data_IF_170039609277
#
_entry.id   IF_170039609277
#
_cell.length_a   1.000
_cell.length_b   1.000
_cell.length_c   1.000
_cell.angle_alpha   90.00
_cell.angle_beta   90.00
_cell.angle_gamma   90.00
#
_symmetry.space_group_name_H-M   'P 1'
#
loop_
_entity.id
_entity.type
_entity.pdbx_description
1 polymer ?
#
# COMPACT_ATOMS: atom_id res chain seq x y z
N UNK A 1 -21.12 -16.81 -117.26
CA UNK A 1 -21.90 -17.60 -117.48
C UNK A 1 -22.02 -18.68 -116.01
N UNK A 2 -23.02 -19.23 -114.79
CA UNK A 2 -22.98 -18.21 -113.54
C UNK A 2 -23.26 -19.29 -112.76
N UNK A 3 -23.72 -18.45 -111.32
CA UNK A 3 -24.53 -18.86 -110.26
C UNK A 3 -23.58 -20.20 -109.30
N UNK A 4 -24.00 -20.35 -107.94
CA UNK A 4 -24.29 -19.10 -106.82
C UNK A 4 -23.36 -20.58 -105.71
N UNK A 5 -23.32 -19.67 -104.88
CA UNK A 5 -23.83 -18.42 -103.58
C UNK A 5 -22.98 -18.43 -102.72
N UNK A 6 -23.10 -17.40 -101.66
CA UNK A 6 -22.55 -17.10 -100.66
C UNK A 6 -23.27 -16.37 -99.67
N UNK A 7 -23.92 -16.39 -98.84
CA UNK A 7 -24.37 -15.95 -97.71
C UNK A 7 -24.84 -16.19 -96.25
N UNK A 8 -24.27 -15.97 -95.47
CA UNK A 8 -25.09 -15.88 -93.94
C UNK A 8 -24.70 -17.12 -93.10
N UNK A 9 -24.52 -16.44 -92.07
CA UNK A 9 -25.05 -17.43 -90.51
C UNK A 9 -23.92 -17.56 -89.25
N UNK A 10 -23.71 -16.71 -88.89
CA UNK A 10 -23.42 -16.11 -87.34
C UNK A 10 -23.98 -17.49 -86.49
N UNK A 11 -22.27 -18.48 -85.96
CA UNK A 11 -22.80 -18.92 -85.33
C UNK A 11 -21.50 -18.68 -84.17
N UNK A 12 -22.10 -18.11 -82.46
CA UNK A 12 -20.84 -17.98 -81.74
C UNK A 12 -20.68 -19.67 -81.20
N UNK A 13 -19.53 -20.08 -81.28
CA UNK A 13 -19.24 -21.04 -80.32
C UNK A 13 -18.48 -21.08 -78.87
N UNK A 14 -19.37 -21.11 -78.04
CA UNK A 14 -19.16 -21.27 -76.58
C UNK A 14 -17.25 -21.88 -76.93
N UNK A 15 -16.34 -20.99 -75.41
CA UNK A 15 -15.10 -22.15 -75.24
C UNK A 15 -15.56 -22.70 -74.34
N UNK A 16 -15.74 -23.98 -74.11
CA UNK A 16 -15.39 -25.25 -72.72
C UNK A 16 -15.40 -24.78 -71.74
N UNK A 17 -16.50 -25.35 -70.89
CA UNK A 17 -16.42 -24.54 -69.46
C UNK A 17 -15.26 -25.60 -69.18
N UNK A 18 -14.44 -24.90 -68.63
CA UNK A 18 -13.62 -25.51 -67.64
C UNK A 18 -14.09 -25.94 -66.37
N UNK A 19 -14.31 -27.11 -65.85
CA UNK A 19 -14.86 -27.50 -64.53
C UNK A 19 -14.84 -27.02 -63.60
N UNK A 20 -15.64 -26.49 -62.62
CA UNK A 20 -15.24 -25.96 -61.32
C UNK A 20 -14.37 -26.58 -60.28
N UNK A 21 -13.56 -25.43 -60.43
CA UNK A 21 -12.59 -25.83 -58.82
C UNK A 21 -13.12 -26.43 -57.98
N UNK A 22 -12.64 -27.40 -57.40
CA UNK A 22 -13.11 -27.85 -55.69
C UNK A 22 -13.14 -26.68 -55.19
N UNK A 23 -14.40 -26.14 -54.67
CA UNK A 23 -14.77 -25.32 -53.74
C UNK A 23 -13.89 -25.73 -52.52
N UNK A 24 -13.55 -24.77 -51.83
CA UNK A 24 -12.99 -24.48 -50.39
C UNK A 24 -14.11 -25.25 -49.50
N UNK A 25 -14.21 -25.70 -48.61
CA UNK A 25 -14.97 -25.50 -47.50
C UNK A 25 -14.43 -24.23 -46.87
N UNK A 26 -15.92 -23.20 -47.22
CA UNK A 26 -16.07 -22.01 -46.61
C UNK A 26 -15.88 -21.75 -45.19
N UNK A 27 -16.20 -22.78 -44.28
CA UNK A 27 -16.13 -23.27 -42.93
C UNK A 27 -14.55 -23.03 -42.67
N UNK A 28 -13.37 -23.40 -43.49
CA UNK A 28 -11.97 -24.10 -43.00
C UNK A 28 -11.08 -22.60 -43.31
N UNK A 29 -11.89 -22.03 -44.47
CA UNK A 29 -11.09 -20.15 -44.76
C UNK A 29 -11.55 -19.42 -43.37
N UNK A 30 -12.68 -19.37 -42.78
CA UNK A 30 -13.46 -18.16 -42.09
C UNK A 30 -13.14 -18.70 -40.58
N UNK A 31 -12.91 -20.31 -40.52
CA UNK A 31 -12.48 -21.03 -38.94
C UNK A 31 -10.53 -19.93 -39.38
N UNK A 32 -10.26 -20.03 -40.28
CA UNK A 32 -8.68 -19.82 -40.25
C UNK A 32 -8.30 -18.02 -40.41
N UNK A 33 -9.31 -17.55 -40.83
CA UNK A 33 -9.50 -15.86 -40.47
C UNK A 33 -9.87 -15.58 -38.81
N UNK A 34 -10.42 -16.56 -38.26
CA UNK A 34 -10.73 -15.58 -37.20
C UNK A 34 -9.98 -16.48 -35.89
N UNK A 35 -9.15 -17.35 -36.26
CA UNK A 35 -7.83 -18.21 -35.99
C UNK A 35 -6.70 -16.92 -35.74
N UNK A 36 -6.42 -16.45 -37.32
CA UNK A 36 -5.41 -15.91 -37.34
C UNK A 36 -5.71 -14.75 -36.34
N UNK A 37 -7.17 -14.01 -36.26
CA UNK A 37 -7.63 -12.71 -35.69
C UNK A 37 -7.24 -12.95 -34.27
N UNK A 38 -7.79 -13.81 -33.85
CA UNK A 38 -7.45 -14.53 -32.24
C UNK A 38 -6.00 -14.42 -31.79
N UNK A 39 -5.11 -15.05 -32.84
CA UNK A 39 -3.72 -14.80 -32.51
C UNK A 39 -3.14 -13.66 -32.58
N UNK A 40 -3.90 -12.54 -33.29
CA UNK A 40 -3.03 -11.34 -33.47
C UNK A 40 -2.21 -11.32 -34.22
N UNK A 41 -2.42 -11.49 -35.68
CA UNK A 41 -2.12 -11.28 -36.63
C UNK A 41 -2.46 -9.84 -36.61
N UNK A 42 -1.42 -9.20 -37.74
CA UNK A 42 -1.43 -7.66 -37.52
C UNK A 42 -2.19 -6.97 -38.83
N UNK A 43 -2.15 -7.90 -39.69
CA UNK A 43 -3.13 -7.73 -41.46
C UNK A 43 -4.60 -8.30 -41.42
N UNK A 44 -5.37 -7.26 -41.91
CA UNK A 44 -6.51 -8.07 -42.17
C UNK A 44 -6.89 -8.88 -43.09
N UNK A 45 -7.05 -10.13 -42.87
CA UNK A 45 -7.62 -11.78 -43.65
C UNK A 45 -8.78 -11.50 -44.15
N UNK A 46 -9.14 -11.05 -45.45
CA UNK A 46 -10.42 -11.03 -46.37
C UNK A 46 -10.47 -13.03 -46.29
N UNK A 47 -12.06 -13.38 -46.48
CA UNK A 47 -12.69 -14.48 -47.28
C UNK A 47 -12.17 -14.43 -49.00
N UNK A 48 -12.04 -13.55 -49.35
CA UNK A 48 -11.63 -13.82 -50.86
C UNK A 48 -9.90 -13.15 -50.89
N UNK A 49 -9.03 -13.23 -50.18
CA UNK A 49 -7.62 -13.21 -49.97
C UNK A 49 -7.02 -14.52 -50.71
N UNK A 50 -7.75 -15.72 -50.79
CA UNK A 50 -7.23 -16.98 -51.33
C UNK A 50 -7.77 -17.52 -52.56
N UNK A 51 -9.09 -16.73 -52.78
CA UNK A 51 -9.66 -17.43 -54.21
C UNK A 51 -9.20 -17.36 -55.29
N UNK A 52 -7.51 -16.51 -55.27
CA UNK A 52 -6.59 -16.57 -56.22
C UNK A 52 -5.50 -16.78 -55.14
N UNK A 53 -4.65 -17.35 -56.26
CA UNK A 53 -3.07 -18.06 -55.45
C UNK A 53 -2.67 -16.62 -55.13
N UNK A 54 -2.35 -16.21 -53.91
CA UNK A 54 -1.59 -15.27 -53.54
C UNK A 54 -0.50 -15.37 -52.56
N UNK A 55 0.76 -15.65 -52.97
CA UNK A 55 2.14 -16.48 -52.43
C UNK A 55 2.16 -14.95 -51.42
N UNK A 56 2.90 -13.99 -52.12
CA UNK A 56 3.33 -12.79 -50.78
C UNK A 56 2.23 -12.74 -50.01
N UNK A 57 1.01 -12.89 -49.44
CA UNK A 57 0.37 -13.50 -48.45
C UNK A 57 0.25 -14.75 -47.88
N UNK A 58 0.91 -15.98 -48.31
CA UNK A 58 1.14 -16.92 -47.82
C UNK A 58 2.31 -16.80 -47.23
N UNK A 59 3.65 -16.29 -47.94
CA UNK A 59 4.93 -16.30 -47.11
C UNK A 59 4.67 -15.14 -46.10
N UNK A 60 4.00 -14.01 -45.99
CA UNK A 60 4.34 -12.95 -45.02
C UNK A 60 3.18 -13.91 -43.70
N UNK A 61 2.18 -14.64 -44.28
CA UNK A 61 1.42 -14.96 -42.98
C UNK A 61 2.63 -16.45 -42.45
N UNK A 62 2.92 -16.94 -43.15
CA UNK A 62 3.94 -18.05 -42.79
C UNK A 62 5.20 -17.81 -42.50
N UNK A 63 5.79 -17.04 -42.28
CA UNK A 63 7.15 -16.28 -41.86
C UNK A 63 6.45 -15.82 -40.13
N UNK A 64 5.46 -15.21 -40.10
CA UNK A 64 4.92 -14.52 -38.90
C UNK A 64 4.15 -15.75 -37.57
N UNK A 65 3.74 -16.82 -38.23
CA UNK A 65 3.70 -18.19 -37.90
C UNK A 65 4.74 -18.64 -37.44
N UNK A 66 5.52 -18.07 -38.03
CA UNK A 66 6.80 -19.77 -37.90
C UNK A 66 7.50 -18.42 -36.48
N UNK A 67 7.71 -17.26 -36.30
CA UNK A 67 7.96 -16.67 -35.72
C UNK A 67 7.43 -16.54 -34.36
N UNK A 68 6.06 -16.22 -34.04
CA UNK A 68 5.33 -16.74 -33.34
C UNK A 68 5.52 -17.78 -32.61
N UNK A 69 5.70 -18.95 -33.27
CA UNK A 69 6.08 -20.02 -32.56
C UNK A 69 7.39 -20.21 -32.30
N UNK A 70 8.81 -19.94 -32.40
CA UNK A 70 10.24 -19.51 -32.28
C UNK A 70 10.61 -18.56 -32.52
N UNK A 71 10.72 -17.51 -31.10
CA UNK A 71 11.48 -16.22 -31.56
C UNK A 71 12.81 -16.36 -32.29
N UNK A 72 13.25 -17.37 -31.99
CA UNK A 72 15.28 -17.68 -32.71
C UNK A 72 14.62 -18.11 -33.38
N UNK A 73 13.47 -18.40 -34.66
CA UNK A 73 14.29 -18.71 -35.92
C UNK A 73 14.74 -17.63 -36.48
N UNK A 74 15.31 -18.58 -37.78
CA UNK A 74 16.27 -17.77 -38.42
C UNK A 74 15.88 -18.37 -40.29
N UNK A 75 14.78 -17.83 -40.74
CA UNK A 75 14.31 -17.28 -41.80
C UNK A 75 14.15 -16.06 -42.34
N UNK A 76 15.09 -16.63 -43.64
CA UNK A 76 14.91 -15.32 -44.59
C UNK A 76 13.63 -14.84 -45.39
N UNK A 77 13.43 -13.93 -45.33
CA UNK A 77 12.04 -12.51 -46.33
C UNK A 77 12.00 -12.67 -47.80
N UNK A 78 13.58 -13.24 -48.08
CA UNK A 78 13.29 -12.84 -49.62
C UNK A 78 12.75 -13.85 -50.46
N UNK A 79 11.65 -13.72 -50.80
CA UNK A 79 10.99 -13.99 -52.07
C UNK A 79 10.75 -13.51 -53.57
N UNK A 80 11.50 -12.95 -53.81
CA UNK A 80 11.65 -12.09 -55.18
C UNK A 80 11.55 -13.04 -56.34
N UNK A 81 12.65 -13.96 -56.05
CA UNK A 81 12.81 -15.18 -57.03
C UNK A 81 11.83 -16.09 -57.07
N UNK A 82 11.31 -17.18 -57.95
CA UNK A 82 11.08 -18.42 -58.14
C UNK A 82 11.92 -19.34 -57.12
N UNK A 83 13.20 -19.25 -56.96
CA UNK A 83 13.84 -20.19 -56.07
C UNK A 83 14.30 -19.78 -54.68
N UNK A 84 13.86 -18.64 -54.82
CA UNK A 84 13.99 -17.85 -53.40
C UNK A 84 12.74 -18.40 -52.51
N UNK A 85 11.71 -18.19 -53.32
CA UNK A 85 10.31 -18.91 -52.87
C UNK A 85 10.50 -20.42 -52.63
N UNK A 86 10.74 -20.82 -53.00
CA UNK A 86 11.10 -22.63 -52.86
C UNK A 86 12.41 -22.50 -51.77
N UNK A 87 13.34 -22.21 -51.68
CA UNK A 87 13.78 -21.52 -50.36
C UNK A 87 13.44 -21.27 -49.04
N UNK A 88 12.51 -20.05 -48.84
CA UNK A 88 12.02 -20.16 -47.94
C UNK A 88 10.75 -20.88 -47.36
N UNK A 89 10.14 -21.47 -48.46
CA UNK A 89 8.97 -22.95 -47.88
C UNK A 89 9.89 -23.64 -47.49
N UNK A 90 11.47 -24.77 -48.04
CA UNK A 90 11.75 -25.18 -47.76
C UNK A 90 12.37 -25.30 -46.06
N UNK A 91 12.66 -24.08 -45.71
CA UNK A 91 13.55 -23.29 -44.69
C UNK A 91 12.30 -23.34 -43.78
N UNK A 92 11.21 -22.79 -43.56
CA UNK A 92 9.94 -22.59 -42.84
C UNK A 92 9.43 -24.10 -42.76
N UNK A 93 9.08 -24.96 -43.91
CA UNK A 93 8.36 -26.12 -43.38
C UNK A 93 9.52 -27.00 -42.65
N UNK A 94 10.95 -26.93 -42.79
CA UNK A 94 12.08 -27.32 -41.78
C UNK A 94 11.89 -26.96 -40.38
N UNK A 95 11.87 -25.49 -40.37
CA UNK A 95 11.77 -25.25 -38.80
C UNK A 95 10.26 -25.84 -38.05
N UNK A 96 9.31 -25.73 -38.96
CA UNK A 96 8.26 -26.03 -38.16
C UNK A 96 8.25 -27.76 -37.79
N UNK A 97 8.66 -28.76 -39.12
CA UNK A 97 8.76 -30.01 -38.76
C UNK A 97 9.84 -30.45 -37.18
N UNK A 98 10.71 -29.49 -37.21
CA UNK A 98 11.75 -29.86 -36.50
C UNK A 98 11.75 -29.56 -34.94
N UNK A 99 10.84 -28.08 -34.64
CA UNK A 99 10.31 -27.77 -33.64
C UNK A 99 9.10 -27.64 -33.18
N UNK A 100 8.13 -27.93 -34.45
CA UNK A 100 6.76 -28.30 -34.01
C UNK A 100 6.18 -29.37 -34.11
N UNK A 101 7.11 -30.26 -34.44
CA UNK A 101 6.80 -31.59 -35.20
C UNK A 101 5.58 -31.70 -36.14
N UNK A 102 5.37 -30.73 -36.62
CA UNK A 102 4.38 -30.49 -37.71
C UNK A 102 4.53 -30.74 -39.48
N UNK A 103 4.58 -31.65 -39.74
CA UNK A 103 4.79 -32.14 -41.32
C UNK A 103 3.86 -31.17 -42.35
N UNK A 104 3.99 -30.04 -43.03
CA UNK A 104 3.57 -29.55 -43.96
C UNK A 104 3.97 -29.73 -45.35
N UNK A 105 3.43 -29.61 -46.16
CA UNK A 105 3.09 -29.98 -47.54
C UNK A 105 3.59 -28.36 -48.44
N UNK A 106 5.22 -28.66 -48.84
CA UNK A 106 5.86 -27.24 -49.29
C UNK A 106 5.00 -26.84 -51.21
N UNK A 107 4.45 -28.25 -51.66
CA UNK A 107 3.79 -28.11 -53.05
C UNK A 107 2.46 -27.54 -52.44
N UNK A 108 2.27 -27.59 -51.51
CA UNK A 108 0.56 -26.47 -51.29
C UNK A 108 0.70 -25.60 -50.89
N UNK A 109 1.55 -25.39 -49.89
CA UNK A 109 1.98 -23.60 -49.81
C UNK A 109 2.32 -23.27 -50.85
N UNK A 110 3.33 -23.42 -51.91
CA UNK A 110 3.68 -23.04 -53.38
C UNK A 110 1.98 -22.48 -53.94
N UNK A 111 1.35 -23.31 -53.99
CA UNK A 111 -0.18 -23.64 -55.00
C UNK A 111 -0.41 -22.24 -54.18
N UNK A 112 -0.61 -21.50 -53.32
CA UNK A 112 -0.94 -19.94 -52.59
C UNK A 112 -2.46 -20.28 -52.87
N UNK A 113 -3.24 -20.99 -52.78
CA UNK A 113 -4.68 -20.77 -52.92
C UNK A 113 -5.01 -21.64 -51.33
N UNK A 114 -6.13 -21.73 -51.18
CA UNK A 114 -6.91 -22.48 -50.27
C UNK A 114 -5.75 -23.76 -49.82
N UNK A 115 -5.43 -24.34 -50.49
CA UNK A 115 -5.07 -25.61 -50.17
C UNK A 115 -3.48 -25.50 -49.17
N UNK A 116 -2.37 -24.19 -49.45
CA UNK A 116 -2.16 -23.16 -48.72
C UNK A 116 -2.45 -23.38 -47.30
N UNK A 117 -3.72 -22.46 -47.00
CA UNK A 117 -4.67 -22.27 -45.57
C UNK A 117 -4.16 -23.48 -44.97
N UNK A 118 -5.29 -24.83 -45.38
CA UNK A 118 -5.44 -26.11 -44.65
C UNK A 118 -3.82 -26.29 -44.38
N UNK A 119 -2.88 -26.33 -45.06
CA UNK A 119 -1.35 -26.73 -44.49
C UNK A 119 -1.22 -25.11 -43.60
N UNK A 120 -0.89 -24.00 -43.61
CA UNK A 120 -0.85 -22.75 -42.70
C UNK A 120 -1.85 -23.58 -41.19
N UNK A 121 -2.66 -23.46 -41.59
CA UNK A 121 -3.93 -23.82 -40.29
C UNK A 121 -3.62 -25.59 -39.43
N UNK A 122 -2.31 -26.26 -39.98
CA UNK A 122 -2.15 -26.58 -38.89
C UNK A 122 -0.71 -26.49 -37.98
N UNK A 123 -0.38 -25.46 -38.22
CA UNK A 123 0.63 -24.40 -36.85
C UNK A 123 -0.30 -23.33 -36.68
N UNK A 124 -1.05 -22.72 -37.24
CA UNK A 124 -2.23 -21.78 -36.37
C UNK A 124 -3.22 -22.23 -35.76
N UNK A 125 -3.34 -23.73 -35.70
CA UNK A 125 -4.41 -24.39 -34.88
C UNK A 125 -3.09 -24.73 -33.41
N UNK A 126 -2.59 -25.30 -33.45
CA UNK A 126 -1.80 -25.41 -32.74
C UNK A 126 -1.23 -24.16 -31.65
N UNK A 127 -1.24 -23.01 -32.42
CA UNK A 127 -0.86 -22.11 -31.35
C UNK A 127 -2.42 -21.52 -30.90
N UNK A 128 -3.32 -21.96 -31.79
CA UNK A 128 -4.54 -21.25 -30.99
C UNK A 128 -4.95 -22.23 -29.97
N UNK A 129 -4.86 -22.93 -30.18
CA UNK A 129 -5.35 -24.09 -28.66
C UNK A 129 -4.05 -23.93 -27.91
N UNK A 130 -2.99 -23.49 -28.15
CA UNK A 130 -1.63 -23.06 -26.77
C UNK A 130 -2.27 -21.74 -26.21
N UNK A 131 -2.68 -20.82 -27.15
CA UNK A 131 -3.68 -19.84 -26.08
C UNK A 131 -4.77 -19.66 -25.37
N UNK A 132 -5.52 -20.59 -26.35
CA UNK A 132 -7.09 -20.98 -25.52
C UNK A 132 -6.77 -22.14 -24.23
N UNK A 133 -5.60 -23.06 -24.21
CA UNK A 133 -5.82 -23.42 -22.87
C UNK A 133 -5.15 -22.72 -22.15
N UNK A 134 -4.26 -21.07 -22.62
CA UNK A 134 -3.75 -20.43 -20.97
C UNK A 134 -4.88 -19.45 -20.85
N UNK A 135 -5.60 -19.01 -21.87
CA UNK A 135 -7.20 -18.12 -21.52
C UNK A 135 -8.33 -18.96 -20.80
N UNK A 136 -8.52 -19.86 -20.81
CA UNK A 136 -9.37 -20.73 -19.80
C UNK A 136 -8.97 -21.43 -19.15
N UNK A 137 -7.58 -21.59 -18.74
CA UNK A 137 -7.26 -22.05 -17.24
C UNK A 137 -7.19 -20.45 -16.32
N UNK A 138 -6.65 -19.38 -17.25
CA UNK A 138 -6.45 -17.89 -16.01
C UNK A 138 -8.27 -17.27 -15.96
N UNK A 139 -8.83 -17.55 -16.79
CA UNK A 139 -10.14 -17.16 -16.40
C UNK A 139 -11.19 -18.60 -15.85
N UNK A 140 -11.15 -19.01 -15.08
CA UNK A 140 -11.99 -20.28 -14.34
C UNK A 140 -13.69 -20.27 -14.61
N UNK A 141 -14.01 -20.24 -15.64
CA UNK A 141 -15.49 -20.26 -15.87
C UNK A 141 -15.15 -20.98 -17.50
N UNK A 142 -15.26 -22.35 -17.17
CA UNK A 142 -15.76 -23.19 -18.59
C UNK A 142 -17.08 -23.29 -18.86
N UNK A 143 -17.61 -21.69 -19.96
CA UNK A 143 -18.90 -22.43 -20.39
C UNK A 143 -19.15 -23.03 -21.35
N UNK A 144 -19.18 -24.65 -21.61
CA UNK A 144 -19.63 -25.19 -22.44
C UNK A 144 -20.08 -24.81 -23.53
N UNK A 145 -20.05 -24.12 -24.28
CA UNK A 145 -20.58 -23.97 -25.77
C UNK A 145 -20.19 -24.87 -27.02
N UNK A 146 -21.37 -25.56 -27.01
CA UNK A 146 -21.84 -26.19 -28.39
C UNK A 146 -20.60 -26.95 -29.48
N UNK A 147 -20.27 -28.42 -29.36
CA UNK A 147 -19.40 -29.01 -30.50
C UNK A 147 -20.82 -29.33 -31.56
N UNK A 148 -20.29 -28.93 -32.41
CA UNK A 148 -21.08 -29.45 -33.87
C UNK A 148 -21.08 -30.44 -33.95
N UNK A 149 -22.58 -31.00 -34.83
CA UNK A 149 -23.27 -32.16 -34.70
C UNK A 149 -22.57 -33.24 -35.86
N UNK A 150 -20.92 -33.17 -36.01
CA UNK A 150 -20.62 -34.17 -36.58
C UNK A 150 -18.89 -34.83 -36.64
N UNK A 151 -18.85 -34.69 -35.19
CA UNK A 151 -17.90 -35.14 -34.42
C UNK A 151 -18.25 -36.47 -33.97
N UNK A 152 -19.66 -36.50 -33.47
CA UNK A 152 -20.30 -37.73 -32.77
C UNK A 152 -20.27 -38.97 -33.75
N UNK A 153 -20.61 -38.85 -34.96
CA UNK A 153 -20.28 -40.19 -35.81
C UNK A 153 -19.06 -41.02 -36.24
N UNK A 154 -17.83 -40.24 -35.93
CA UNK A 154 -16.98 -41.17 -35.72
C UNK A 154 -15.61 -41.33 -34.43
N UNK A 155 -16.70 -40.35 -33.59
CA UNK A 155 -16.16 -40.34 -31.92
C UNK A 155 -17.33 -42.06 -31.15
N UNK A 156 -18.56 -42.43 -31.59
CA UNK A 156 -19.51 -43.23 -31.36
C UNK A 156 -18.74 -44.71 -32.12
N UNK A 157 -18.13 -44.73 -33.41
CA UNK A 157 -17.27 -45.75 -33.90
C UNK A 157 -16.44 -46.00 -33.45
N UNK A 158 -15.31 -45.43 -32.85
CA UNK A 158 -13.97 -44.98 -31.74
C UNK A 158 -14.58 -45.60 -30.30
N UNK A 159 -15.44 -44.88 -29.74
CA UNK A 159 -15.92 -45.94 -28.41
C UNK A 159 -16.82 -47.15 -28.87
N UNK A 160 -17.27 -47.28 -29.36
CA UNK A 160 -17.91 -48.63 -29.79
C UNK A 160 -16.42 -49.77 -29.85
N UNK A 161 -15.43 -49.31 -30.24
CA UNK A 161 -14.01 -50.41 -30.33
C UNK A 161 -13.28 -50.01 -28.97
N UNK A 162 -13.35 -49.09 -28.35
CA UNK A 162 -12.79 -48.70 -27.17
C UNK A 162 -14.14 -49.05 -25.87
N UNK A 163 -14.68 -50.25 -25.71
CA UNK A 163 -15.45 -51.11 -24.86
C UNK A 163 -14.60 -51.24 -23.72
N UNK A 164 -13.20 -51.00 -23.71
CA UNK A 164 -11.92 -51.13 -22.34
C UNK A 164 -11.60 -49.39 -22.46
N UNK A 165 -12.57 -48.34 -22.40
CA UNK A 165 -12.24 -47.18 -22.58
C UNK A 165 -11.56 -46.52 -20.95
N UNK A 166 -12.61 -46.96 -20.49
CA UNK A 166 -12.07 -46.68 -18.92
C UNK A 166 -10.67 -46.66 -18.33
N UNK A 167 -10.45 -48.08 -18.80
CA UNK A 167 -8.75 -49.06 -18.79
C UNK A 167 -7.79 -47.82 -19.75
N UNK A 168 -8.41 -48.01 -21.12
CA UNK A 168 -7.41 -46.90 -21.81
C UNK A 168 -7.31 -45.49 -21.08
N UNK A 169 -8.45 -44.78 -20.64
CA UNK A 169 -8.52 -43.50 -20.34
C UNK A 169 -7.85 -43.58 -19.20
N UNK A 170 -7.98 -44.00 -18.34
CA UNK A 170 -6.92 -44.44 -16.73
C UNK A 170 -5.70 -44.38 -17.07
N UNK A 171 -5.24 -45.34 -18.25
CA UNK A 171 -3.85 -45.58 -18.90
C UNK A 171 -3.71 -44.20 -19.81
N UNK A 172 -4.18 -43.73 -20.13
CA UNK A 172 -3.85 -42.56 -20.87
C UNK A 172 -3.00 -41.23 -19.70
N UNK A 173 -3.79 -41.64 -18.37
CA UNK A 173 -4.27 -40.44 -17.54
C UNK A 173 -2.83 -40.52 -16.88
N UNK A 174 -2.66 -42.29 -16.84
CA UNK A 174 -1.35 -42.72 -16.07
C UNK A 174 -0.02 -42.48 -16.50
N UNK A 175 -0.35 -42.30 -18.25
CA UNK A 175 0.80 -41.60 -19.27
C UNK A 175 1.14 -40.38 -18.88
N UNK A 176 -0.08 -39.86 -18.84
CA UNK A 176 0.49 -38.13 -18.37
C UNK A 176 0.86 -37.82 -17.13
N UNK A 177 0.39 -38.94 -15.89
CA UNK A 177 1.04 -38.27 -14.76
C UNK A 177 2.51 -38.86 -14.68
N UNK A 178 3.09 -39.91 -15.23
CA UNK A 178 4.23 -40.38 -15.10
C UNK A 178 4.93 -39.53 -16.18
N UNK A 179 4.19 -39.10 -17.34
CA UNK A 179 5.02 -37.94 -17.77
C UNK A 179 5.04 -36.71 -17.21
N UNK A 180 4.62 -36.40 -16.31
CA UNK A 180 5.09 -34.94 -15.45
C UNK A 180 5.65 -34.97 -14.68
N UNK A 181 5.66 -36.22 -13.84
CA UNK A 181 6.27 -36.79 -12.54
C UNK A 181 7.95 -37.07 -13.06
N UNK A 182 7.79 -37.47 -14.83
CA UNK A 182 9.32 -38.02 -15.13
C UNK A 182 10.44 -36.89 -15.72
N UNK A 183 9.18 -35.52 -16.20
CA UNK A 183 9.59 -34.30 -16.49
C UNK A 183 9.95 -33.31 -15.55
N UNK A 184 9.60 -33.70 -14.34
CA UNK A 184 9.92 -32.71 -13.24
C UNK A 184 11.16 -33.32 -12.53
N UNK A 185 11.02 -35.50 -12.69
CA UNK A 185 12.61 -36.01 -12.13
C UNK A 185 13.71 -35.22 -13.21
N UNK A 186 13.10 -35.18 -14.33
CA UNK A 186 14.58 -35.14 -15.18
C UNK A 186 15.04 -33.60 -15.04
N UNK A 187 14.18 -32.64 -14.91
CA UNK A 187 14.13 -31.49 -14.81
C UNK A 187 15.14 -31.11 -13.14
N UNK A 188 14.70 -32.26 -12.48
CA UNK A 188 16.03 -32.20 -10.89
C UNK A 188 16.78 -32.85 -11.43
N UNK A 189 17.16 -34.20 -12.42
CA UNK A 189 18.13 -34.64 -12.76
C UNK A 189 19.33 -33.60 -13.07
N UNK A 190 19.13 -32.44 -13.07
CA UNK A 190 20.58 -31.89 -13.74
C UNK A 190 21.42 -31.50 -12.01
N UNK A 191 20.64 -31.41 -10.98
CA UNK A 191 21.08 -30.86 -9.90
C UNK A 191 21.30 -31.94 -9.15
N UNK A 192 20.92 -33.02 -9.06
CA UNK A 192 20.66 -33.80 -8.15
C UNK A 192 21.83 -35.41 -8.81
N UNK A 193 22.38 -34.93 -10.04
CA UNK A 193 23.30 -36.07 -10.62
C UNK A 193 24.70 -35.96 -10.05
N UNK A 194 25.24 -35.05 -9.29
CA UNK A 194 26.34 -35.02 -8.47
C UNK A 194 26.60 -35.94 -7.26
N UNK A 195 24.92 -35.62 -6.58
CA UNK A 195 24.95 -36.36 -5.63
C UNK A 195 23.86 -37.85 -5.06
N UNK A 196 23.46 -38.00 -6.50
CA UNK A 196 23.17 -39.54 -6.88
C UNK A 196 24.65 -40.10 -7.42
N UNK A 197 25.44 -39.30 -7.88
CA UNK A 197 26.70 -40.22 -8.02
C UNK A 197 27.41 -40.16 -6.87
N UNK A 198 27.78 -39.17 -5.90
CA UNK A 198 28.28 -39.91 -4.72
C UNK A 198 27.64 -40.67 -3.64
N UNK A 199 25.97 -41.05 -3.65
CA UNK A 199 25.49 -41.85 -2.92
C UNK A 199 25.27 -42.97 -3.89
N UNK A 200 25.66 -43.38 -5.58
CA UNK A 200 25.99 -44.19 -5.98
C UNK A 200 27.65 -45.07 -5.74
N UNK A 201 28.56 -44.11 -5.79
CA UNK A 201 29.87 -44.27 -5.30
C UNK A 201 29.83 -44.80 -3.89
N UNK A 202 29.26 -44.09 -3.37
CA UNK A 202 29.11 -44.77 -1.79
C UNK A 202 28.44 -45.79 -1.49
N UNK A 203 27.09 -46.40 -2.58
CA UNK A 203 26.93 -47.27 -2.24
C UNK A 203 27.36 -48.85 -2.99
N UNK A 204 28.23 -48.32 -3.98
CA UNK A 204 29.18 -48.99 -5.23
C UNK A 204 30.68 -49.84 -4.12
N UNK A 205 30.83 -48.56 -3.26
CA UNK A 205 31.93 -49.21 -1.90
C UNK A 205 31.48 -49.62 -0.92
N UNK A 206 30.42 -49.84 -0.51
CA UNK A 206 29.52 -50.26 0.56
C UNK A 206 28.85 -51.70 0.46
N UNK A 207 28.65 -51.74 -1.04
CA UNK A 207 28.63 -53.40 -1.51
C UNK A 207 29.64 -54.15 -1.98
N UNK A 208 30.91 -53.31 -2.57
CA UNK A 208 32.01 -54.12 -2.82
C UNK A 208 32.64 -54.52 -1.24
N UNK A 209 32.82 -56.19 -1.07
CA UNK A 209 33.48 -56.81 0.14
C UNK A 209 35.08 -56.31 0.30
N UNK A 210 35.53 -55.73 -0.37
CA UNK A 210 36.96 -55.46 -0.95
C UNK A 210 37.52 -53.88 -0.68
N UNK A 211 36.83 -52.60 -0.62
CA UNK A 211 37.18 -51.43 -0.29
C UNK A 211 36.39 -51.00 1.15
N UNK A 212 36.10 -51.72 2.22
CA UNK A 212 34.74 -50.98 2.99
C UNK A 212 35.92 -50.29 4.08
N UNK A 213 37.03 -50.08 4.01
CA UNK A 213 37.79 -49.14 5.42
C UNK A 213 37.51 -47.72 5.10
N UNK A 214 37.75 -47.21 4.27
CA UNK A 214 38.16 -45.72 3.90
C UNK A 214 36.53 -44.60 4.15
N UNK A 215 35.46 -45.47 3.23
CA UNK A 215 33.90 -44.90 3.50
C UNK A 215 33.82 -45.04 4.56
N UNK A 216 33.43 -46.40 5.32
CA UNK A 216 33.18 -46.82 6.71
C UNK A 216 34.04 -45.71 7.74
N UNK A 217 35.19 -45.33 7.59
CA UNK A 217 36.05 -44.41 8.18
C UNK A 217 35.27 -43.02 8.18
N UNK A 218 34.99 -42.59 7.02
CA UNK A 218 34.62 -41.35 6.48
C UNK A 218 33.15 -41.14 7.12
N UNK A 219 32.56 -42.23 7.26
CA UNK A 219 30.88 -42.21 8.24
C UNK A 219 31.13 -41.75 9.23
N UNK A 220 32.01 -42.89 10.21
CA UNK A 220 32.41 -42.82 11.31
C UNK A 220 33.18 -41.62 12.05
N UNK A 221 33.88 -41.03 11.26
CA UNK A 221 34.43 -40.11 11.58
C UNK A 221 33.70 -38.74 11.67
N UNK A 222 32.89 -38.53 10.29
CA UNK A 222 31.59 -37.83 9.95
C UNK A 222 30.61 -37.62 11.62
N UNK A 223 29.91 -38.54 11.89
CA UNK A 223 29.28 -38.71 12.94
C UNK A 223 30.14 -38.54 14.64
N UNK A 224 31.49 -39.41 14.64
CA UNK A 224 31.95 -38.60 15.79
C UNK A 224 32.26 -37.30 15.93
N UNK A 225 32.97 -36.63 14.53
CA UNK A 225 33.05 -34.84 14.27
C UNK A 225 31.09 -34.17 14.94
N UNK A 226 30.34 -34.69 14.89
CA UNK A 226 29.11 -34.17 14.87
C UNK A 226 28.78 -34.46 16.25
N UNK A 227 28.84 -35.65 16.97
CA UNK A 227 28.52 -35.94 18.23
C UNK A 227 29.24 -35.15 19.44
N UNK A 228 30.77 -34.86 18.62
CA UNK A 228 31.70 -33.84 19.24
C UNK A 228 31.27 -32.81 19.70
N UNK A 229 30.62 -32.16 18.19
CA UNK A 229 30.02 -30.76 18.18
C UNK A 229 28.41 -31.04 19.15
N UNK A 230 28.06 -31.42 19.17
CA UNK A 230 26.83 -31.70 20.16
C UNK A 230 27.71 -31.55 21.36
N UNK A 231 28.32 -32.59 21.71
CA UNK A 231 28.94 -32.60 23.25
C UNK A 231 29.59 -30.64 23.59
N UNK A 232 29.92 -30.55 22.41
CA UNK A 232 30.77 -29.30 22.77
C UNK A 232 29.45 -28.14 23.04
N UNK A 233 28.12 -28.30 21.89
CA UNK A 233 27.06 -27.11 21.96
C UNK A 233 26.54 -27.82 23.68
N UNK A 234 27.00 -28.55 24.05
CA UNK A 234 25.96 -29.22 25.49
C UNK A 234 26.73 -28.54 26.44
N UNK A 235 27.93 -28.68 26.43
CA UNK A 235 28.83 -28.56 27.80
C UNK A 235 29.03 -26.58 27.82
N UNK A 236 28.98 -25.99 26.53
CA UNK A 236 28.21 -24.29 26.62
C UNK A 236 27.32 -24.05 27.12
N UNK A 237 26.14 -24.62 26.63
CA UNK A 237 24.69 -24.25 26.95
C UNK A 237 24.91 -24.94 28.76
N UNK A 238 25.24 -25.49 29.39
CA UNK A 238 25.51 -25.54 30.64
C UNK A 238 26.48 -24.83 31.59
N UNK A 239 27.66 -23.65 30.70
CA UNK A 239 27.88 -23.48 31.03
C UNK A 239 27.03 -22.07 31.53
N UNK A 240 26.52 -21.64 30.58
CA UNK A 240 25.70 -20.47 30.28
C UNK A 240 24.16 -20.58 31.50
N UNK A 241 23.46 -21.64 31.61
CA UNK A 241 22.95 -22.33 32.89
C UNK A 241 23.48 -21.63 34.05
N UNK A 242 24.52 -22.08 34.45
CA UNK A 242 25.33 -21.99 35.40
C UNK A 242 25.60 -20.56 35.76
N UNK A 243 26.15 -19.76 34.93
CA UNK A 243 26.34 -17.77 34.62
C UNK A 243 25.02 -17.75 34.94
N UNK A 244 23.61 -17.62 34.50
CA UNK A 244 22.91 -17.67 34.69
C UNK A 244 22.06 -17.82 36.09
N UNK A 245 22.20 -18.71 36.58
CA UNK A 245 21.81 -19.14 38.09
C UNK A 245 22.97 -18.13 38.85
N UNK A 246 23.82 -18.18 38.74
CA UNK A 246 24.90 -16.95 39.27
C UNK A 246 24.33 -15.81 39.77
N UNK A 247 23.75 -15.08 38.53
CA UNK A 247 23.32 -13.91 38.24
C UNK A 247 22.04 -13.92 38.94
N UNK A 248 21.12 -14.73 38.88
CA UNK A 248 20.03 -14.87 39.49
C UNK A 248 20.33 -14.89 41.07
N UNK A 249 21.18 -15.69 42.13
CA UNK A 249 21.10 -15.58 43.12
C UNK A 249 21.78 -14.31 43.17
N UNK A 250 22.41 -13.55 42.93
CA UNK A 250 23.25 -11.98 42.28
C UNK A 250 22.37 -11.26 42.91
N UNK A 251 20.96 -11.50 41.73
CA UNK A 251 20.36 -10.19 41.53
C UNK A 251 18.88 -10.06 42.70
N UNK A 252 18.47 -11.63 43.08
CA UNK A 252 17.79 -11.75 44.12
C UNK A 252 18.13 -11.44 45.23
N UNK A 253 19.13 -11.14 45.52
CA UNK A 253 20.05 -11.21 46.96
C UNK A 253 19.79 -9.35 47.02
N UNK A 254 20.08 -8.70 45.68
CA UNK A 254 20.53 -7.08 46.17
C UNK A 254 18.93 -6.72 45.62
N UNK A 255 18.14 -7.49 45.18
CA UNK A 255 16.48 -7.30 45.15
C UNK A 255 15.89 -7.56 46.49
N UNK A 256 16.26 -8.45 47.39
CA UNK A 256 15.97 -8.19 48.86
C UNK A 256 16.68 -7.47 49.79
N UNK A 257 17.80 -6.52 49.29
CA UNK A 257 18.11 -5.76 50.33
C UNK A 257 17.56 -4.55 50.07
N UNK A 258 17.21 -4.44 48.39
CA UNK A 258 16.48 -2.96 48.12
C UNK A 258 15.25 -2.67 48.92
N UNK A 259 14.23 -3.93 48.75
CA UNK A 259 13.09 -4.16 49.26
C UNK A 259 13.48 -3.58 50.84
N UNK A 260 14.15 -4.19 51.54
CA UNK A 260 14.49 -3.71 52.84
C UNK A 260 14.89 -2.54 52.71
N UNK A 261 15.67 -1.91 52.25
CA UNK A 261 16.27 -0.22 52.68
C UNK A 261 15.10 0.60 52.08
N UNK A 262 14.03 -0.02 51.01
CA UNK A 262 12.94 0.97 50.80
C UNK A 262 12.04 0.66 51.45
N UNK A 263 11.32 -0.52 52.81
CA UNK A 263 10.55 -0.46 53.87
C UNK A 263 11.11 0.54 54.39
N UNK A 264 12.62 0.36 55.19
CA UNK A 264 13.03 1.25 56.14
C UNK A 264 12.88 2.32 55.46
N UNK A 265 12.90 3.03 54.26
CA UNK A 265 12.67 4.41 54.06
C UNK A 265 11.51 4.95 54.14
N UNK A 266 10.44 4.19 53.80
CA UNK A 266 8.80 4.65 53.76
C UNK A 266 8.50 4.37 55.34
N UNK A 267 8.96 3.80 56.04
CA UNK A 267 8.70 3.96 57.54
C UNK A 267 9.54 5.40 58.02
N UNK A 268 10.51 5.67 57.65
CA UNK A 268 11.09 6.64 58.10
C UNK A 268 10.10 8.26 57.62
N UNK A 269 10.38 7.89 56.39
CA UNK A 269 8.97 8.95 55.77
C UNK A 269 7.98 9.04 56.55
N UNK A 270 7.60 8.02 57.08
CA UNK A 270 6.19 8.19 57.58
C UNK A 270 6.06 8.33 58.79
N UNK A 271 7.08 8.09 59.83
CA UNK A 271 7.39 9.09 60.78
C UNK A 271 7.66 10.26 60.60
N UNK A 272 8.52 10.77 59.76
CA UNK A 272 8.59 11.93 59.27
C UNK A 272 7.65 13.18 58.94
N UNK A 273 6.85 12.53 58.77
CA UNK A 273 5.22 12.69 57.98
C UNK A 273 3.97 13.19 59.47
N UNK A 274 4.37 11.97 59.79
CA UNK A 274 3.49 12.13 61.24
C UNK A 274 4.26 13.02 62.37
N UNK A 275 4.91 13.31 62.54
CA UNK A 275 6.22 14.32 63.17
C UNK A 275 5.34 16.26 63.28
N UNK A 276 4.62 16.68 64.15
CA UNK A 276 5.21 17.74 63.94
C UNK A 276 6.09 19.06 63.97
N UNK A 277 6.58 19.95 63.11
CA UNK A 277 7.60 20.30 63.07
C UNK A 277 7.67 21.09 64.57
N UNK A 278 8.83 20.81 65.06
CA UNK A 278 9.11 21.92 66.53
C UNK A 278 8.74 23.77 66.52
N UNK A 279 8.85 24.08 65.06
CA UNK A 279 8.77 25.22 65.13
C UNK A 279 7.53 25.87 64.96
N UNK A 280 6.22 24.79 64.45
CA UNK A 280 4.83 24.86 64.47
C UNK A 280 4.08 25.64 65.77
N UNK A 281 4.64 25.68 66.74
CA UNK A 281 4.06 26.12 67.96
C UNK A 281 4.51 27.51 67.95
N UNK A 282 5.54 27.89 67.78
CA UNK A 282 6.33 29.16 67.85
C UNK A 282 5.27 29.88 67.07
N UNK A 283 5.44 29.41 65.55
CA UNK A 283 4.84 30.10 64.75
C UNK A 283 3.38 30.29 64.98
N UNK A 284 2.57 29.16 65.39
CA UNK A 284 1.21 29.85 65.97
C UNK A 284 0.79 30.64 67.12
N UNK A 285 1.65 30.33 67.75
CA UNK A 285 1.94 31.74 69.13
C UNK A 285 2.17 33.16 68.30
N UNK A 286 3.36 33.06 67.35
CA UNK A 286 3.63 34.51 66.92
C UNK A 286 2.43 35.02 65.50
N UNK A 287 1.73 34.24 65.10
CA UNK A 287 -0.25 34.45 64.33
C UNK A 287 -1.26 34.96 65.31
N UNK A 288 -0.84 34.37 66.43
CA UNK A 288 -1.85 34.76 67.54
C UNK A 288 -1.43 36.17 67.67
N UNK A 289 -0.35 36.29 68.47
CA UNK A 289 0.33 37.48 68.85
C UNK A 289 0.04 38.34 67.29
N UNK A 290 0.62 38.32 66.54
CA UNK A 290 0.18 39.36 65.60
C UNK A 290 -1.71 39.60 65.13
N UNK A 291 -2.71 38.58 65.13
CA UNK A 291 -3.71 39.32 65.24
C UNK A 291 -3.98 39.83 66.18
N UNK A 292 -3.91 39.73 67.48
CA UNK A 292 -4.05 40.58 68.47
C UNK A 292 -3.63 41.67 68.56
N UNK A 293 -2.45 41.94 67.59
CA UNK A 293 -1.89 43.72 67.90
C UNK A 293 -2.19 44.52 66.94
N UNK A 294 -2.81 43.58 65.29
CA UNK A 294 -3.56 43.83 64.50
C UNK A 294 -5.05 44.52 64.68
N UNK A 295 -5.60 43.68 65.50
CA UNK A 295 -6.86 44.24 66.28
C UNK A 295 -6.55 45.67 66.72
N UNK A 296 -5.87 45.34 67.98
CA UNK A 296 -5.03 46.49 68.76
C UNK A 296 -5.08 48.08 67.72
N UNK A 297 -4.29 47.78 66.27
CA UNK A 297 -3.68 48.96 65.29
C UNK A 297 -4.76 49.23 64.69
N UNK A 298 -5.89 48.34 64.98
CA UNK A 298 -7.46 49.02 63.88
C UNK A 298 -7.91 49.81 65.00
N UNK A 299 -8.40 49.35 65.97
CA UNK A 299 -8.74 50.27 67.51
C UNK A 299 -8.32 51.42 67.46
N UNK A 300 -6.78 51.71 67.78
CA UNK A 300 -5.92 52.38 67.32
C UNK A 300 -6.50 53.34 66.49
N UNK A 301 -5.99 53.37 65.10
CA UNK A 301 -6.09 54.06 64.10
C UNK A 301 -7.58 54.55 63.67
N UNK A 302 -8.60 53.57 64.26
CA UNK A 302 -10.19 54.13 64.33
C UNK A 302 -10.27 55.34 65.26
N UNK A 303 -9.63 55.06 66.28
CA UNK A 303 -9.76 56.38 67.47
C UNK A 303 -9.44 57.74 66.48
N UNK A 304 -8.14 57.57 65.87
CA UNK A 304 -7.10 58.46 65.51
C UNK A 304 -7.99 58.82 64.63
N UNK A 305 -8.58 58.62 63.69
CA UNK A 305 -9.09 59.24 62.60
C UNK A 305 -10.26 59.84 63.00
N UNK A 306 -10.95 59.29 63.80
CA UNK A 306 -11.62 60.02 64.53
C UNK A 306 -11.75 61.30 65.50
N UNK A 307 -10.56 61.06 65.98
CA UNK A 307 -9.57 62.41 66.61
C UNK A 307 -9.35 63.80 65.91
N UNK A 308 -8.80 63.00 64.87
CA UNK A 308 -8.15 64.22 63.76
C UNK A 308 -9.66 64.95 63.20
N UNK A 309 -10.98 64.33 62.85
CA UNK A 309 -12.18 64.73 62.00
C UNK A 309 -12.71 65.67 63.17
N UNK A 310 -12.56 65.23 64.21
CA UNK A 310 -13.09 65.97 66.03
C UNK A 310 -12.31 67.38 65.50
N UNK A 311 -10.87 67.24 65.45
CA UNK A 311 -10.13 68.46 65.32
C UNK A 311 -10.14 69.08 64.61
N UNK A 312 -10.44 68.74 63.35
CA UNK A 312 -10.44 69.76 62.25
C UNK A 312 -12.12 70.05 62.75
N UNK A 313 -12.86 69.54 62.71
CA UNK A 313 -14.32 70.43 63.16
C UNK A 313 -14.26 71.64 63.92
N UNK A 314 -13.26 71.25 65.17
CA UNK A 314 -13.13 72.36 65.98
C UNK A 314 -12.85 73.40 65.50
N UNK A 315 -11.24 72.95 64.92
CA UNK A 315 -10.05 74.30 63.87
C UNK A 315 -11.38 74.92 62.74
N UNK A 316 -12.44 74.51 62.46
CA UNK A 316 -13.40 74.83 61.61
C UNK A 316 -14.40 76.20 62.57
N UNK A 317 -14.72 75.31 63.42
CA UNK A 317 -15.73 76.40 64.40
C UNK A 317 -14.92 77.57 64.76
N UNK A 318 -13.66 77.09 65.50
CA UNK A 318 -12.63 78.48 65.62
C UNK A 318 -12.60 79.38 64.67
N UNK A 319 -12.45 78.84 63.24
CA UNK A 319 -11.82 79.87 62.08
C UNK A 319 -13.73 80.38 61.95
N UNK A 320 -14.11 80.06 62.15
CA UNK A 320 -15.64 80.28 61.64
C UNK A 320 -16.54 81.37 62.72
N UNK A 321 -16.36 81.45 64.21
CA UNK A 321 -16.08 82.24 64.94
C UNK A 321 -15.55 83.56 65.11
N UNK A 322 -14.01 83.28 64.60
CA UNK A 322 -12.70 84.37 64.56
C UNK A 322 -13.50 85.09 63.60
N UNK A 323 -14.27 84.62 62.19
CA UNK A 323 -14.64 85.45 60.86
C UNK A 323 -15.64 85.50 61.50
N UNK A 324 -16.68 85.52 62.42
CA UNK A 324 -17.76 86.08 62.63
C UNK A 324 -17.06 87.33 63.55
N UNK A 325 -16.30 86.85 64.60
CA UNK A 325 -15.82 88.41 65.23
C UNK A 325 -15.30 89.03 64.60
N UNK A 326 -14.45 89.25 63.43
CA UNK A 326 -13.62 89.80 62.77
C UNK A 326 -14.62 90.94 61.84
N UNK A 327 -15.51 89.74 61.43
CA UNK A 327 -16.99 90.84 60.36
C UNK A 327 -17.82 91.72 61.71
N UNK A 328 -17.78 91.71 62.83
CA UNK A 328 -18.85 91.95 63.58
C UNK A 328 -17.93 93.39 64.37
N UNK A 329 -16.52 93.15 64.29
CA UNK A 329 -15.17 94.43 64.44
C UNK A 329 -15.77 95.42 63.11
N UNK A 330 -15.16 94.62 62.14
CA UNK A 330 -15.89 95.58 60.59
C UNK A 330 -16.37 96.40 60.72
N UNK A 331 -17.60 95.73 60.92
CA UNK A 331 -19.08 96.67 61.08
C UNK A 331 -18.81 97.52 62.56
N UNK A 332 -18.66 97.33 63.70
CA UNK A 332 -18.30 98.16 64.41
C UNK A 332 -17.57 99.49 63.88
N UNK A 333 -16.47 99.12 63.32
CA UNK A 333 -15.81 99.76 62.81
C UNK A 333 -15.81 100.80 61.38
N UNK A 334 -16.97 100.49 60.53
CA UNK A 334 -17.61 101.09 59.70
C UNK A 334 -18.90 102.08 60.23
N UNK A 335 -19.19 101.29 61.28
CA UNK A 335 -20.46 102.49 62.18
C UNK A 335 -20.04 103.68 62.62
N UNK A 336 -18.53 103.13 63.62
CA UNK A 336 -17.76 104.57 64.04
C UNK A 336 -17.76 105.52 63.13
N UNK A 337 -16.62 105.03 62.13
CA UNK A 337 -16.33 105.84 60.59
C UNK A 337 -17.41 106.73 59.76
N UNK A 338 -18.54 106.00 59.84
CA UNK A 338 -20.11 106.59 59.30
C UNK A 338 -20.51 107.56 60.38
N UNK A 339 -20.28 107.42 62.15
CA UNK A 339 -20.42 108.14 63.06
C UNK A 339 -19.48 109.26 62.92
N UNK A 340 -18.27 109.51 62.84
CA UNK A 340 -17.42 110.27 61.91
C UNK A 340 -17.49 111.16 61.16
N UNK A 341 -18.01 110.95 60.33
CA UNK A 341 -18.25 111.28 58.97
C UNK A 341 -19.66 112.16 59.32
N UNK A 342 -20.51 112.06 59.73
CA UNK A 342 -22.03 112.66 60.41
C UNK A 342 -21.34 113.74 61.55
N UNK A 343 -20.32 113.70 62.26
CA UNK A 343 -20.24 114.33 62.78
C UNK A 343 -18.80 115.28 62.32
N UNK A 344 -18.33 114.97 61.28
CA UNK A 344 -17.93 116.05 60.85
C UNK A 344 -18.42 116.95 59.76
N UNK A 345 -19.59 116.24 59.19
CA UNK A 345 -20.79 116.89 58.60
C UNK A 345 -21.72 118.30 59.27
N UNK A 346 -20.80 118.39 60.37
CA UNK A 346 -21.80 119.83 60.65
C UNK A 346 -23.20 119.96 61.09
N UNK A 347 -23.80 118.64 61.80
CA UNK A 347 -25.39 118.42 61.98
C UNK A 347 -25.56 118.09 63.40
N UNK A 348 -25.61 119.52 64.31
CA UNK A 348 -25.88 119.14 65.59
C UNK A 348 -27.00 118.40 66.47
N UNK A 349 -27.99 117.57 65.20
CA UNK A 349 -29.01 116.24 65.93
C UNK A 349 -28.95 115.09 65.62
N UNK A 350 -27.90 115.00 65.41
CA UNK A 350 -27.85 113.10 65.19
C UNK A 350 -28.01 111.86 66.19
N UNK A 351 -27.61 112.64 67.58
CA UNK A 351 -27.99 112.06 68.51
C UNK A 351 -29.07 111.31 68.68
N UNK A 352 -30.40 112.20 68.26
CA UNK A 352 -31.30 111.63 68.48
C UNK A 352 -32.14 111.00 67.63
N UNK A 353 -31.66 110.80 66.31
CA UNK A 353 -32.23 109.94 65.01
C UNK A 353 -31.74 108.72 64.95
N UNK A 354 -29.89 108.23 65.62
CA UNK A 354 -29.30 106.77 65.69
C UNK A 354 -30.39 106.68 67.08
N UNK A 355 -30.52 107.22 67.88
CA UNK A 355 -31.50 106.34 69.04
C UNK A 355 -32.85 105.72 68.76
N UNK A 356 -33.35 106.55 67.85
CA UNK A 356 -34.97 105.77 67.39
C UNK A 356 -34.70 104.79 66.43
N UNK A 357 -33.68 104.83 65.44
CA UNK A 357 -33.87 103.43 64.68
C UNK A 357 -33.46 102.17 65.24
N UNK A 358 -32.45 102.39 66.66
CA UNK A 358 -31.68 101.39 67.34
C UNK A 358 -33.23 100.77 68.02
N UNK A 359 -34.36 101.50 68.26
CA UNK A 359 -35.25 100.88 69.06
C UNK A 359 -36.35 100.62 67.64
N UNK A 360 -36.60 100.70 66.50
CA UNK A 360 -37.36 100.33 65.56
C UNK A 360 -36.19 98.56 65.02
N UNK A 361 -35.37 98.92 65.02
CA UNK A 361 -34.38 97.67 64.30
C UNK A 361 -34.76 96.32 65.74
N UNK A 362 -34.55 96.56 66.73
CA UNK A 362 -34.56 95.29 67.58
C UNK A 362 -36.21 94.74 68.03
N UNK A 363 -36.51 95.02 67.06
CA UNK A 363 -38.19 94.67 67.38
C UNK A 363 -38.76 93.78 66.18
N UNK A 364 -38.26 93.36 65.63
CA UNK A 364 -38.32 92.25 64.46
C UNK A 364 -37.70 90.95 64.62
N UNK A 365 -39.09 90.24 64.83
CA UNK A 365 -38.82 89.06 64.80
C UNK A 365 -38.33 88.22 63.54
#
# INVERSE_FOLDING_TARGET
RPAAGRQGGVIRAHPAAGTPKATMSFRELRNFTEIMRALGYPRKLSMESFRSPNFPLVADILYWLVFRYDPLASLSDNIETPDDRVAFLQAATHIVASKARIRMKSKNLYAADGRAVREMLRLASTLYEAVRSHTSAETGWGMVAEEDEHGEALASDLDAKLSGGEAVRDQARAITERGVTLFGLLEDEEALREDRAKALRFLDAASSKVGHKEEQAYVEKSVRDALREAEEQTAALQRQISELEADEKSLTARLSKTKAELERSQQRLATVKNVRPAFMDQYERLEAELAEEYAAFVRKYRNLDFLEQELTTLEEREKSKAAASNKALQLLQAQLEEEAVLFDRGDENVSDKAFAAVREGAGGR
#
